data_IF_542155198350
#
_entry.id   IF_542155198350
#
_cell.length_a   1.000
_cell.length_b   1.000
_cell.length_c   1.000
_cell.angle_alpha   90.00
_cell.angle_beta   90.00
_cell.angle_gamma   90.00
#
_symmetry.space_group_name_H-M   'P 1'
#
loop_
_entity.id
_entity.type
_entity.pdbx_description
1 polymer ?
#
# COMPACT_ATOMS: atom_id res chain seq x y z
N UNK A 1 -15.87 9.62 22.29
CA UNK A 1 -16.23 10.10 21.20
C UNK A 1 -14.51 11.26 20.62
N UNK A 2 -14.14 10.24 20.17
CA UNK A 2 -12.76 10.17 18.99
C UNK A 2 -13.28 11.63 18.35
N UNK A 3 -12.28 12.14 18.34
CA UNK A 3 -12.09 13.57 17.10
C UNK A 3 -12.13 12.94 15.68
N UNK A 4 -13.20 13.33 15.42
CA UNK A 4 -13.49 12.77 13.77
C UNK A 4 -12.67 13.68 13.03
N UNK A 5 -11.80 12.76 12.09
CA UNK A 5 -10.76 13.38 11.25
C UNK A 5 -11.27 13.94 10.68
N UNK A 6 -10.73 15.26 10.03
CA UNK A 6 -11.88 16.40 8.88
C UNK A 6 -11.27 15.78 7.70
N UNK A 7 -12.29 16.08 6.57
CA UNK A 7 -12.20 15.71 5.16
C UNK A 7 -10.62 15.90 4.72
N UNK A 8 -10.06 17.05 5.02
CA UNK A 8 -8.78 17.08 4.52
C UNK A 8 -7.59 16.39 4.70
N UNK A 9 -7.51 15.71 6.61
CA UNK A 9 -6.96 14.87 7.04
C UNK A 9 -7.20 13.58 6.54
N UNK A 10 -8.31 12.99 6.18
CA UNK A 10 -8.46 11.62 5.60
C UNK A 10 -8.23 11.58 3.79
N UNK A 11 -8.56 12.66 3.18
CA UNK A 11 -7.77 12.77 1.77
C UNK A 11 -6.74 12.86 2.01
N UNK A 12 -5.62 13.78 2.58
CA UNK A 12 -4.04 13.46 2.75
C UNK A 12 -3.81 11.90 3.11
N UNK A 13 -4.39 11.15 3.99
CA UNK A 13 -3.83 9.79 4.23
C UNK A 13 -4.28 8.57 3.77
N UNK A 14 -5.51 8.82 2.95
CA UNK A 14 -5.91 8.25 1.96
C UNK A 14 -4.66 8.19 0.34
N UNK A 15 -4.59 9.61 0.41
CA UNK A 15 -3.26 9.66 -0.86
C UNK A 15 -1.75 8.99 -0.55
N UNK A 16 -1.40 8.98 1.38
CA UNK A 16 -0.44 8.46 1.52
C UNK A 16 -0.81 7.18 1.35
N UNK A 17 -1.37 6.35 1.83
CA UNK A 17 -1.66 4.98 1.67
C UNK A 17 -1.77 4.54 0.20
N UNK A 18 -2.40 5.10 -0.62
CA UNK A 18 -2.60 5.15 -2.26
C UNK A 18 -0.75 4.53 -2.64
N UNK A 19 -0.48 6.06 -2.45
CA UNK A 19 1.24 6.49 -2.70
C UNK A 19 1.56 4.90 -2.60
N UNK A 20 1.79 4.80 -1.25
CA UNK A 20 2.54 3.53 -0.86
C UNK A 20 2.04 2.28 -1.10
N UNK A 21 0.90 2.35 -1.18
CA UNK A 21 0.16 0.51 -1.86
C UNK A 21 1.21 0.55 -3.73
N UNK A 22 0.61 1.57 -3.98
CA UNK A 22 1.10 1.30 -5.65
C UNK A 22 2.85 1.20 -5.54
N UNK A 23 3.39 1.94 -4.22
CA UNK A 23 4.82 1.75 -4.59
C UNK A 23 5.52 0.46 -4.28
N UNK A 24 4.71 -0.19 -2.84
CA UNK A 24 4.79 -1.23 -2.40
C UNK A 24 4.14 -2.57 -3.79
N UNK A 25 3.63 -2.68 -4.54
CA UNK A 25 3.11 -3.34 -6.04
C UNK A 25 4.31 -3.24 -6.88
N UNK A 26 4.63 -2.32 -6.97
CA UNK A 26 6.44 -2.35 -8.20
C UNK A 26 7.57 -2.63 -6.98
N UNK A 27 7.59 -2.56 -6.04
CA UNK A 27 8.54 -3.03 -5.01
C UNK A 27 8.85 -4.39 -5.25
N UNK A 28 7.42 -4.98 -5.01
CA UNK A 28 7.19 -6.69 -4.97
C UNK A 28 8.03 -7.01 -6.48
N UNK A 29 7.05 -6.00 -7.68
CA UNK A 29 7.34 -6.68 -8.98
C UNK A 29 8.87 -6.76 -9.18
N UNK A 30 9.89 -5.67 -8.53
CA UNK A 30 10.45 -5.65 -8.52
C UNK A 30 11.84 -6.28 -8.12
N UNK A 31 11.68 -7.24 -6.55
CA UNK A 31 12.05 -7.49 -6.03
C UNK A 31 11.40 -9.26 -6.40
N UNK A 32 10.71 -9.80 -6.98
CA UNK A 32 10.40 -10.86 -7.45
C UNK A 32 11.19 -10.83 -9.48
N UNK A 33 11.65 -10.08 -9.88
CA UNK A 33 12.01 -10.18 -11.01
C UNK A 33 13.53 -10.05 -11.28
N UNK A 34 14.64 -9.15 -10.06
CA UNK A 34 15.70 -9.10 -9.95
C UNK A 34 16.47 -10.01 -8.71
N UNK A 35 15.76 -10.54 -8.32
CA UNK A 35 16.28 -11.67 -7.25
C UNK A 35 16.02 -13.02 -7.13
N UNK A 36 16.92 -13.54 -7.45
CA UNK A 36 17.24 -14.87 -7.56
C UNK A 36 17.05 -15.30 -5.89
N UNK A 37 16.36 -15.48 -5.35
CA UNK A 37 16.15 -16.41 -3.87
C UNK A 37 16.61 -17.41 -3.28
N UNK A 38 17.17 -18.06 -4.69
CA UNK A 38 17.52 -19.47 -4.22
C UNK A 38 19.44 -19.76 -4.66
N UNK A 39 20.26 -19.95 -3.52
CA UNK A 39 21.31 -19.75 -3.84
C UNK A 39 21.94 -20.66 -5.27
N UNK A 40 22.43 -20.15 -5.61
CA UNK A 40 22.88 -20.67 -7.15
C UNK A 40 24.31 -21.93 -6.67
N UNK A 41 23.99 -22.75 -6.58
CA UNK A 41 25.41 -23.60 -6.09
C UNK A 41 26.43 -23.69 -7.30
N UNK A 42 27.35 -22.91 -7.20
CA UNK A 42 28.61 -22.84 -8.19
C UNK A 42 29.47 -24.27 -8.09
N UNK A 43 28.60 -25.18 -8.73
CA UNK A 43 29.04 -26.63 -8.59
C UNK A 43 31.04 -26.33 -8.93
N UNK A 44 31.47 -26.12 -9.20
CA UNK A 44 32.95 -25.98 -9.52
C UNK A 44 33.75 -24.80 -8.39
N UNK A 45 33.03 -24.40 -7.06
CA UNK A 45 33.84 -23.96 -5.65
C UNK A 45 33.89 -25.06 -4.84
N UNK A 46 35.56 -25.33 -5.18
CA UNK A 46 35.99 -26.87 -4.07
C UNK A 46 36.51 -25.64 -3.19
N UNK A 47 35.95 -25.95 -1.93
CA UNK A 47 36.47 -25.28 -0.60
C UNK A 47 37.40 -23.94 -0.52
N UNK A 48 36.80 -23.01 -0.73
CA UNK A 48 36.97 -21.70 0.36
C UNK A 48 36.72 -21.57 2.50
N UNK A 49 37.65 -21.43 3.41
CA UNK A 49 37.51 -21.83 4.39
C UNK A 49 36.37 -21.14 5.43
N UNK A 50 35.89 -21.46 6.49
CA UNK A 50 35.44 -21.19 7.20
C UNK A 50 35.68 -19.21 7.43
N UNK A 51 34.62 -18.44 6.98
CA UNK A 51 33.89 -16.94 7.55
C UNK A 51 33.12 -16.11 7.16
N UNK A 52 33.24 -16.52 5.75
CA UNK A 52 32.20 -15.37 5.19
C UNK A 52 31.01 -15.50 4.52
N UNK A 53 30.49 -17.00 4.93
CA UNK A 53 28.88 -17.44 4.26
C UNK A 53 28.02 -16.80 5.19
N UNK A 54 28.30 -16.33 6.17
CA UNK A 54 26.88 -15.46 6.70
C UNK A 54 26.57 -13.94 6.32
N UNK A 55 26.79 -13.10 5.55
CA UNK A 55 26.80 -12.46 5.25
C UNK A 55 25.58 -12.03 3.93
N UNK A 56 25.84 -13.30 2.79
CA UNK A 56 25.02 -13.12 2.19
C UNK A 56 23.38 -13.45 2.37
N UNK A 57 23.40 -14.62 3.25
CA UNK A 57 22.75 -15.13 4.11
C UNK A 57 21.54 -14.72 4.73
N UNK A 58 22.47 -13.24 5.20
CA UNK A 58 21.30 -12.59 6.33
C UNK A 58 20.81 -11.66 5.19
N UNK A 59 21.39 -10.80 3.97
CA UNK A 59 21.13 -9.82 3.32
C UNK A 59 19.62 -10.29 2.36
N UNK A 60 19.87 -11.87 2.14
CA UNK A 60 19.01 -12.82 1.94
C UNK A 60 17.50 -12.96 2.45
N UNK A 61 17.72 -12.98 3.28
CA UNK A 61 16.89 -12.94 4.59
C UNK A 61 15.85 -12.02 4.82
N UNK A 62 16.70 -10.76 5.02
CA UNK A 62 16.32 -9.35 5.47
C UNK A 62 15.42 -9.16 4.23
N UNK A 63 15.62 -9.43 2.87
CA UNK A 63 14.78 -9.14 1.72
C UNK A 63 13.63 -9.82 1.04
N UNK A 64 13.64 -11.41 1.80
CA UNK A 64 12.66 -12.08 1.68
C UNK A 64 11.72 -11.59 2.84
N UNK A 65 12.01 -11.31 4.32
CA UNK A 65 11.28 -10.90 5.19
C UNK A 65 10.44 -9.22 4.50
N UNK A 66 11.16 -7.92 3.79
CA UNK A 66 11.04 -7.30 3.53
C UNK A 66 9.92 -7.31 2.42
N UNK A 67 9.72 -8.61 1.48
CA UNK A 67 8.95 -8.40 0.57
C UNK A 67 7.40 -9.24 0.84
N UNK A 68 7.88 -10.15 2.07
CA UNK A 68 6.26 -10.09 3.30
C UNK A 68 5.85 -9.60 3.76
N UNK A 69 6.79 -8.78 4.36
CA UNK A 69 6.00 -7.07 4.63
C UNK A 69 5.00 -6.47 3.56
N UNK A 70 5.56 -6.16 2.44
CA UNK A 70 4.86 -5.31 1.52
C UNK A 70 3.88 -6.17 0.85
N UNK A 71 3.79 -7.98 0.96
CA UNK A 71 2.98 -8.53 -0.10
C UNK A 71 2.01 -8.49 1.28
N UNK A 72 2.22 -8.84 2.31
CA UNK A 72 0.75 -8.73 3.97
C UNK A 72 0.21 -7.14 3.59
N UNK A 73 0.61 -5.63 3.37
CA UNK A 73 0.41 -4.21 3.12
C UNK A 73 -0.35 -4.80 2.55
N UNK A 74 0.00 -5.18 1.14
CA UNK A 74 -0.86 -5.05 -0.40
C UNK A 74 -2.13 -5.88 0.10
N UNK A 75 -2.67 -6.92 0.32
CA UNK A 75 -3.19 -7.81 1.14
C UNK A 75 -4.10 -7.67 1.49
N UNK A 76 -3.02 -6.08 2.71
CA UNK A 76 -4.60 -5.60 3.19
C UNK A 76 -5.03 -4.94 2.85
N UNK A 77 -4.71 -3.68 2.13
CA UNK A 77 -5.44 -2.47 1.07
C UNK A 77 -6.20 -3.34 0.28
N UNK A 78 -6.09 -4.96 -0.25
CA UNK A 78 -6.59 -5.27 -1.37
C UNK A 78 -8.43 -6.25 -0.39
N UNK A 79 -8.08 -6.31 0.76
CA UNK A 79 -9.30 -6.31 1.75
C UNK A 79 -9.92 -5.53 1.76
N UNK A 80 -9.22 -4.48 2.10
CA UNK A 80 -10.31 -2.80 2.37
C UNK A 80 -11.28 -2.84 1.18
N UNK A 81 -10.18 -3.12 0.11
CA UNK A 81 -11.03 -2.92 -1.74
C UNK A 81 -12.45 -3.81 -1.69
N UNK A 82 -12.40 -4.91 -1.41
CA UNK A 82 -12.98 -5.86 -1.27
C UNK A 82 -14.30 -5.89 -0.35
N UNK A 83 -14.28 -5.00 0.50
CA UNK A 83 -15.23 -4.90 1.43
C UNK A 83 -16.11 -2.98 1.22
N UNK A 84 -15.05 -2.25 0.59
CA UNK A 84 -16.15 -1.30 -0.30
C UNK A 84 -17.40 -1.79 -0.76
N UNK A 85 -18.23 -0.84 -0.92
CA UNK A 85 -18.60 -0.82 -1.94
C UNK A 85 -18.91 -0.39 -3.13
N UNK A 86 -19.09 -0.62 -4.15
CA UNK A 86 -18.30 -0.69 -5.96
C UNK A 86 -18.38 0.75 -6.00
N UNK A 87 -19.55 1.55 -5.46
CA UNK A 87 -19.52 3.60 -5.95
C UNK A 87 -18.11 3.51 -5.61
N UNK A 88 -18.09 3.26 -3.93
CA UNK A 88 -17.04 3.52 -3.23
C UNK A 88 -15.28 3.28 -3.83
N UNK A 89 -15.12 2.28 -4.02
CA UNK A 89 -14.14 1.43 -4.60
C UNK A 89 -14.11 2.28 -6.07
N UNK A 90 -14.95 2.54 -7.34
CA UNK A 90 -14.54 2.83 -8.07
C UNK A 90 -14.22 4.40 -7.90
N UNK A 91 -14.83 4.82 -7.27
CA UNK A 91 -14.32 6.69 -6.90
C UNK A 91 -12.98 6.35 -6.09
N UNK A 92 -12.56 5.68 -5.46
CA UNK A 92 -11.17 5.26 -5.28
C UNK A 92 -10.18 4.78 -6.23
N UNK A 93 -10.48 4.36 -6.98
CA UNK A 93 -9.80 3.81 -8.30
C UNK A 93 -9.47 5.31 -9.08
N UNK A 94 -10.54 5.91 -9.85
CA UNK A 94 -10.69 7.36 -10.37
C UNK A 94 -9.76 8.49 -9.38
N UNK A 95 -9.89 8.36 -8.11
CA UNK A 95 -9.34 9.96 -7.41
C UNK A 95 -7.71 8.96 -7.19
N UNK A 96 -7.50 8.40 -6.75
CA UNK A 96 -5.95 8.16 -5.69
C UNK A 96 -5.42 6.94 -6.94
N UNK A 97 -5.90 5.92 -7.58
CA UNK A 97 -5.08 4.75 -8.03
C UNK A 97 -4.94 5.73 -9.67
N UNK A 98 -5.94 6.51 -10.02
CA UNK A 98 -5.25 7.07 -11.83
C UNK A 98 -4.97 8.27 -11.42
N UNK A 99 -3.79 8.77 -11.66
CA UNK A 99 -3.47 10.05 -11.61
C UNK A 99 -3.44 10.36 -12.86
N UNK A 100 -3.82 10.16 -14.05
CA UNK A 100 -3.76 10.68 -15.54
C UNK A 100 -4.58 11.68 -15.23
N UNK A 101 -5.59 11.58 -15.03
CA UNK A 101 -7.12 12.90 -15.11
C UNK A 101 -7.56 13.30 -13.66
N UNK A 102 -6.55 14.45 -13.25
CA UNK A 102 -7.15 15.15 -11.87
C UNK A 102 -8.38 15.42 -12.14
N UNK A 103 -9.03 15.75 -13.12
CA UNK A 103 -10.46 16.27 -13.15
C UNK A 103 -11.03 15.38 -13.56
N UNK A 104 -10.98 14.20 -13.39
CA UNK A 104 -12.08 12.97 -14.15
C UNK A 104 -13.41 13.21 -13.60
N UNK A 105 -13.78 13.59 -12.28
CA UNK A 105 -14.73 14.07 -11.99
C UNK A 105 -15.72 15.04 -12.72
N UNK A 106 -15.15 15.83 -13.20
CA UNK A 106 -16.13 17.22 -13.77
C UNK A 106 -17.25 16.85 -14.79
N UNK A 107 -17.08 15.98 -15.68
CA UNK A 107 -17.69 15.34 -16.44
C UNK A 107 -19.26 15.00 -16.08
N UNK A 108 -19.24 14.16 -14.91
CA UNK A 108 -20.04 13.43 -14.14
C UNK A 108 -20.82 14.35 -13.26
N UNK A 109 -20.08 15.18 -12.13
CA UNK A 109 -20.78 15.52 -11.07
C UNK A 109 -20.34 17.00 -10.93
N UNK A 110 -21.31 17.36 -9.98
CA UNK A 110 -21.29 19.20 -9.94
C UNK A 110 -20.16 18.99 -8.27
N UNK A 111 -19.54 20.24 -8.33
CA UNK A 111 -18.52 20.20 -7.50
C UNK A 111 -19.11 19.83 -6.07
N UNK A 112 -20.47 20.42 -5.75
CA UNK A 112 -21.20 19.95 -4.23
C UNK A 112 -21.15 18.57 -4.35
N UNK A 113 -22.09 17.65 -5.61
CA UNK A 113 -21.92 16.06 -5.70
C UNK A 113 -20.85 15.38 -5.47
N UNK A 114 -19.69 15.77 -5.93
CA UNK A 114 -18.23 15.48 -5.38
C UNK A 114 -17.75 15.20 -4.69
N UNK A 115 -17.61 16.66 -3.98
CA UNK A 115 -17.46 16.66 -2.49
C UNK A 115 -18.33 16.06 -1.62
N UNK A 116 -19.56 15.57 -1.96
CA UNK A 116 -20.42 14.87 -0.61
C UNK A 116 -19.96 13.28 -0.89
N UNK A 117 -19.84 12.49 -1.88
CA UNK A 117 -19.42 11.63 -2.89
C UNK A 117 -18.14 11.27 -2.01
N UNK A 118 -16.72 12.02 -2.56
CA UNK A 118 -15.57 12.11 -1.47
C UNK A 118 -15.77 11.94 0.21
N UNK A 119 -16.38 12.83 0.82
CA UNK A 119 -16.80 12.62 2.08
C UNK A 119 -17.00 11.44 2.93
N UNK A 120 -18.60 10.87 1.99
CA UNK A 120 -19.06 9.63 2.36
C UNK A 120 -17.78 8.41 1.67
N UNK A 121 -16.94 8.56 0.93
CA UNK A 121 -16.06 7.52 0.26
C UNK A 121 -15.48 7.37 1.56
N UNK A 122 -14.45 8.19 1.69
CA UNK A 122 -13.39 8.89 2.60
C UNK A 122 -13.98 8.26 4.03
N UNK A 123 -15.00 8.63 4.40
CA UNK A 123 -16.10 7.69 5.70
C UNK A 123 -15.90 6.31 5.88
N UNK A 124 -16.10 5.62 4.53
CA UNK A 124 -16.34 4.16 4.60
C UNK A 124 -14.27 3.76 4.77
N UNK A 125 -13.92 3.99 3.89
CA UNK A 125 -12.42 3.85 4.16
C UNK A 125 -11.97 3.90 5.13
N UNK A 126 -12.22 5.19 5.90
CA UNK A 126 -11.41 5.14 7.15
C UNK A 126 -12.08 3.87 8.18
N UNK A 127 -13.38 3.77 7.97
CA UNK A 127 -14.03 2.66 9.08
C UNK A 127 -13.55 1.29 8.60
N UNK A 128 -13.55 1.02 7.44
CA UNK A 128 -12.72 -0.21 7.18
C UNK A 128 -10.75 -0.28 7.86
N UNK A 129 -10.00 0.77 7.46
CA UNK A 129 -9.04 1.03 7.86
C UNK A 129 -8.52 0.23 9.20
N UNK A 130 -9.71 1.29 10.29
CA UNK A 130 -9.37 1.09 11.42
C UNK A 130 -9.29 -0.74 11.86
N UNK A 131 -9.84 -1.80 10.69
CA UNK A 131 -9.88 -2.79 10.91
C UNK A 131 -9.08 -3.02 11.31
N UNK A 132 -7.68 -2.34 10.74
CA UNK A 132 -6.35 -3.18 10.33
C UNK A 132 -4.78 -2.25 11.29
N UNK A 133 -5.59 -0.94 11.63
CA UNK A 133 -4.78 0.18 11.60
C UNK A 133 -5.33 0.60 13.39
N UNK A 134 -4.62 0.80 14.20
CA UNK A 134 -4.99 1.56 15.53
C UNK A 134 -5.48 3.03 14.82
N UNK A 135 -5.95 4.09 15.77
CA UNK A 135 -6.16 5.66 15.67
C UNK A 135 -4.83 5.89 15.51
N UNK A 136 -3.85 5.57 16.33
CA UNK A 136 -2.57 6.32 16.90
C UNK A 136 -1.82 6.15 15.48
N UNK A 137 -2.33 4.48 15.03
CA UNK A 137 -1.04 4.58 13.59
C UNK A 137 -1.51 5.17 12.28
N UNK A 138 -2.51 5.71 12.09
CA UNK A 138 -3.32 6.35 11.27
C UNK A 138 -2.84 7.81 11.54
N UNK A 139 -2.80 8.40 12.75
CA UNK A 139 -1.95 9.81 13.09
C UNK A 139 -0.68 9.83 13.10
N UNK A 140 0.22 8.83 13.61
CA UNK A 140 1.52 8.51 12.35
C UNK A 140 1.45 8.67 11.15
N UNK A 141 0.44 8.13 10.24
CA UNK A 141 0.44 8.18 9.01
C UNK A 141 0.38 10.35 8.79
N UNK A 142 -0.05 10.37 9.60
CA UNK A 142 -0.22 12.05 9.29
C UNK A 142 0.49 12.91 9.63
N UNK A 143 1.24 12.62 10.61
CA UNK A 143 2.78 13.25 10.69
C UNK A 143 3.47 13.24 9.47
#
# INVERSE_FOLDING_TARGET
MEKELTLKQKDKLAKKIYKSYQRAQLDILYLSQHYNYYPQIDIFKVKEGDTNYQKPDAMILQQMERKQELENFVSMINQIHSHMSKESYSFIESEYLNFYNPDWWIPYFSRASYYRLKHKVLDELIEYTQSFWTSDDLRRLLK
#
